data_IF_808385394278
#
_entry.id   IF_808385394278
#
_cell.length_a   1.000
_cell.length_b   1.000
_cell.length_c   1.000
_cell.angle_alpha   90.00
_cell.angle_beta   90.00
_cell.angle_gamma   90.00
#
_symmetry.space_group_name_H-M   'P 1'
#
loop_
_entity.id
_entity.type
_entity.pdbx_description
1 polymer ?
#
# COMPACT_ATOMS: atom_id res chain seq x y z
N UNK A 1 22.96 41.89 -7.29
CA UNK A 1 22.69 40.50 -7.65
C UNK A 1 21.94 39.60 -8.22
N UNK A 2 21.20 39.72 -8.92
CA UNK A 2 20.23 38.86 -9.71
C UNK A 2 20.23 38.23 -9.81
N UNK A 3 20.12 36.73 -9.50
CA UNK A 3 19.78 35.45 -10.53
C UNK A 3 19.02 35.40 -11.74
N UNK A 4 19.22 34.74 -12.66
CA UNK A 4 18.46 34.49 -13.81
C UNK A 4 17.29 33.87 -13.00
N UNK A 5 16.04 33.44 -12.77
CA UNK A 5 15.18 32.64 -12.57
C UNK A 5 14.65 31.91 -14.09
N UNK A 6 14.88 30.80 -13.61
CA UNK A 6 14.68 29.65 -14.87
C UNK A 6 13.28 29.85 -15.45
N UNK A 7 13.34 30.16 -16.58
CA UNK A 7 12.09 30.72 -17.38
C UNK A 7 11.46 28.90 -17.39
N UNK A 8 10.85 28.64 -17.24
CA UNK A 8 9.43 27.66 -17.19
C UNK A 8 7.84 28.68 -17.43
N UNK A 9 7.20 29.19 -18.37
CA UNK A 9 5.96 29.88 -18.66
C UNK A 9 5.23 29.05 -17.93
N UNK A 10 4.86 29.80 -16.49
CA UNK A 10 3.63 29.60 -15.94
C UNK A 10 2.32 30.51 -16.27
N UNK A 11 1.75 29.94 -17.27
CA UNK A 11 0.57 31.10 -17.83
C UNK A 11 0.31 32.44 -16.70
N UNK A 12 0.69 32.54 -15.61
CA UNK A 12 0.25 33.57 -14.51
C UNK A 12 0.96 34.01 -13.65
N UNK A 13 2.11 35.61 -14.15
CA UNK A 13 2.98 35.94 -13.64
C UNK A 13 2.64 36.01 -12.31
N UNK A 14 3.83 35.80 -11.27
CA UNK A 14 3.50 35.53 -10.04
C UNK A 14 3.93 36.92 -9.17
N UNK A 15 1.62 37.50 -8.59
CA UNK A 15 1.27 38.55 -8.43
C UNK A 15 2.23 39.28 -7.59
N UNK A 16 3.41 38.66 -6.79
CA UNK A 16 4.18 38.72 -5.29
C UNK A 16 5.04 38.49 -5.23
N UNK A 17 6.40 39.26 -5.07
CA UNK A 17 7.99 39.33 -5.00
C UNK A 17 7.60 38.36 -3.65
N UNK A 18 8.24 36.70 -3.99
CA UNK A 18 8.74 36.13 -2.73
C UNK A 18 9.93 37.10 -1.85
N UNK A 19 9.21 36.86 -1.02
CA UNK A 19 10.83 37.73 0.00
C UNK A 19 12.19 37.40 -0.11
N UNK A 20 13.16 37.88 -0.47
CA UNK A 20 14.48 37.25 -0.64
C UNK A 20 14.48 37.03 0.91
N UNK A 21 15.08 36.03 1.22
CA UNK A 21 15.75 36.22 2.55
C UNK A 21 17.20 37.66 2.75
N UNK A 22 16.76 38.22 3.99
CA UNK A 22 17.85 39.17 3.91
C UNK A 22 19.60 38.72 3.97
N UNK A 23 19.94 37.60 4.43
CA UNK A 23 21.18 37.07 4.54
C UNK A 23 21.99 37.06 3.48
N UNK A 24 21.77 36.72 1.78
CA UNK A 24 22.36 37.79 0.79
C UNK A 24 22.71 38.96 0.47
N UNK A 25 22.06 40.07 1.11
CA UNK A 25 21.68 41.10 1.21
C UNK A 25 22.89 41.92 2.09
N UNK A 26 23.18 41.05 2.65
CA UNK A 26 24.46 41.22 4.42
C UNK A 26 26.01 40.79 4.22
N UNK A 27 26.69 41.77 3.73
CA UNK A 27 28.36 41.15 3.52
C UNK A 27 28.67 40.60 4.59
N UNK A 28 28.87 39.53 4.81
CA UNK A 28 29.55 39.12 5.96
C UNK A 28 31.13 39.11 6.18
N UNK A 29 31.36 39.02 7.35
CA UNK A 29 32.98 39.15 7.42
C UNK A 29 33.24 37.90 7.66
N UNK A 30 32.77 37.08 8.05
CA UNK A 30 33.25 35.18 7.95
C UNK A 30 31.78 34.51 7.91
N UNK A 31 31.66 33.24 7.23
CA UNK A 31 31.12 32.30 7.31
C UNK A 31 31.61 31.15 7.80
N UNK A 32 31.22 30.42 8.61
CA UNK A 32 31.86 29.26 8.99
C UNK A 32 30.52 28.11 8.75
N UNK A 33 30.59 27.03 8.21
CA UNK A 33 30.15 25.82 8.03
C UNK A 33 30.23 24.78 9.14
N UNK A 34 29.84 24.62 10.11
CA UNK A 34 29.71 23.16 10.91
C UNK A 34 29.15 22.28 10.73
N UNK A 35 29.76 21.06 10.79
CA UNK A 35 29.19 19.58 10.12
C UNK A 35 29.18 19.77 8.22
N UNK A 36 30.53 20.18 8.08
CA UNK A 36 30.52 20.85 6.35
C UNK A 36 29.81 19.61 5.69
N UNK A 37 30.53 17.89 5.73
CA UNK A 37 29.75 16.99 5.45
C UNK A 37 28.20 17.10 5.43
N UNK A 38 27.16 17.63 5.58
CA UNK A 38 26.37 17.87 5.43
C UNK A 38 25.57 18.95 4.26
N UNK A 39 26.50 19.50 3.56
CA UNK A 39 26.62 20.15 2.62
C UNK A 39 27.63 20.27 1.44
N UNK A 40 28.39 19.02 1.22
CA UNK A 40 29.11 18.41 0.56
C UNK A 40 28.43 18.62 -1.18
N UNK A 41 26.97 18.55 -1.68
CA UNK A 41 27.07 18.38 -2.39
C UNK A 41 26.40 19.88 -3.75
N UNK A 42 27.62 20.06 -4.81
CA UNK A 42 27.59 20.96 -5.50
C UNK A 42 26.20 21.52 -6.25
N UNK A 43 25.31 20.58 -6.40
CA UNK A 43 24.14 20.40 -6.72
C UNK A 43 23.24 20.98 -5.83
N UNK A 44 23.19 20.34 -4.34
CA UNK A 44 22.55 20.58 -3.28
C UNK A 44 21.71 22.47 -3.26
N UNK A 45 20.87 22.33 -3.24
CA UNK A 45 19.82 23.87 -2.89
C UNK A 45 20.38 24.32 -1.65
N UNK A 46 20.80 24.00 -0.71
CA UNK A 46 21.64 24.41 0.39
C UNK A 46 23.05 25.03 -0.03
N UNK A 47 23.54 24.23 -0.61
CA UNK A 47 25.15 24.46 -1.22
C UNK A 47 25.11 25.45 -2.02
N UNK A 48 24.21 25.49 -2.48
CA UNK A 48 24.36 26.59 -3.49
C UNK A 48 23.71 28.31 -2.72
N UNK A 49 22.89 27.89 -1.98
CA UNK A 49 22.15 29.35 -1.04
C UNK A 49 23.08 30.07 -0.25
N UNK A 50 24.16 28.94 0.59
CA UNK A 50 25.32 29.33 1.58
C UNK A 50 26.47 30.19 0.37
N UNK A 51 26.92 29.30 -0.74
CA UNK A 51 27.62 29.85 -1.27
C UNK A 51 27.26 31.66 -2.01
N UNK A 52 25.74 31.69 -2.31
CA UNK A 52 25.28 32.86 -2.68
C UNK A 52 25.57 34.04 -1.33
N UNK A 53 26.10 33.49 -0.22
CA UNK A 53 26.09 34.40 0.85
C UNK A 53 27.20 35.49 0.65
N UNK A 54 27.55 36.82 0.54
CA UNK A 54 28.51 37.40 0.01
C UNK A 54 29.56 37.50 1.84
N UNK A 55 30.44 36.60 1.35
CA UNK A 55 31.41 36.46 2.47
C UNK A 55 32.87 36.93 2.25
N UNK A 56 33.68 37.71 3.21
CA UNK A 56 35.36 38.22 3.28
C UNK A 56 35.94 36.75 3.43
N UNK A 57 35.93 36.06 4.37
CA UNK A 57 36.50 34.31 5.00
C UNK A 57 35.39 33.36 5.15
N UNK A 58 35.69 32.02 4.62
CA UNK A 58 35.15 30.98 4.97
C UNK A 58 35.87 29.68 5.29
N UNK A 59 34.58 29.53 6.28
CA UNK A 59 35.48 28.02 7.03
C UNK A 59 34.52 26.41 7.17
N UNK A 60 35.04 25.76 6.76
CA UNK A 60 34.46 24.96 7.02
C UNK A 60 35.23 23.31 8.36
N UNK A 61 34.25 23.19 8.77
CA UNK A 61 35.01 22.72 9.96
C UNK A 61 33.82 21.34 10.05
N UNK A 62 34.64 19.66 10.12
CA UNK A 62 34.47 18.86 9.47
C UNK A 62 34.95 17.45 10.27
N UNK A 63 34.53 16.38 10.66
CA UNK A 63 35.10 15.53 11.22
C UNK A 63 35.59 14.43 9.99
N UNK A 64 34.90 14.27 9.24
CA UNK A 64 34.59 13.45 8.11
C UNK A 64 34.71 13.91 6.59
N UNK A 65 35.66 14.90 6.05
CA UNK A 65 35.44 15.41 4.98
C UNK A 65 35.13 14.42 3.73
N UNK A 66 35.60 13.25 3.59
CA UNK A 66 35.27 12.58 2.53
C UNK A 66 34.90 11.32 3.17
N UNK A 67 33.53 11.34 2.71
CA UNK A 67 32.50 10.45 2.91
C UNK A 67 32.57 9.20 1.24
N UNK A 68 32.01 9.71 0.17
CA UNK A 68 31.50 8.62 -0.33
C UNK A 68 32.12 8.62 -1.44
N UNK A 69 33.00 9.99 -2.03
CA UNK A 69 33.45 10.32 -3.40
C UNK A 69 34.66 11.75 -3.22
N UNK A 70 35.74 11.20 -4.02
CA UNK A 70 36.43 12.90 -4.27
C UNK A 70 35.72 13.60 -4.37
N UNK A 71 34.67 14.04 -4.89
CA UNK A 71 33.65 15.10 -5.33
C UNK A 71 33.30 15.93 -3.92
N UNK A 72 32.95 15.15 -2.87
CA UNK A 72 32.73 15.60 -1.51
C UNK A 72 34.03 16.76 -1.13
N UNK A 73 35.14 16.39 -1.30
CA UNK A 73 35.89 16.98 -0.83
C UNK A 73 36.34 18.51 -1.86
N UNK A 74 35.74 18.03 -3.19
CA UNK A 74 35.59 19.59 -4.19
C UNK A 74 34.81 20.39 -3.55
N UNK A 75 33.47 19.81 -3.50
CA UNK A 75 32.23 20.52 -2.62
C UNK A 75 32.74 21.44 -1.15
N UNK A 76 33.49 21.12 -0.50
CA UNK A 76 34.11 21.72 0.48
C UNK A 76 35.28 22.83 -0.29
N UNK A 77 36.17 22.39 -0.91
CA UNK A 77 37.14 23.29 -1.51
C UNK A 77 35.98 24.73 -2.16
N UNK A 78 34.88 24.17 -3.08
CA UNK A 78 34.14 24.80 -3.73
C UNK A 78 33.70 26.21 -2.87
N UNK A 79 33.19 25.53 -2.15
CA UNK A 79 32.24 26.47 -0.74
C UNK A 79 33.69 27.43 -0.22
N UNK A 80 35.05 27.05 -0.36
CA UNK A 80 35.89 28.04 0.74
C UNK A 80 36.32 28.88 -0.18
N UNK A 81 35.78 28.80 -1.80
CA UNK A 81 36.01 30.22 -2.62
C UNK A 81 37.66 30.26 -2.88
N UNK A 82 38.47 29.23 -2.76
CA UNK A 82 39.95 29.51 -2.73
C UNK A 82 40.60 29.54 -3.79
N UNK A 83 40.68 30.46 -5.06
CA UNK A 83 41.22 30.74 -5.92
C UNK A 83 42.55 30.43 -6.55
N UNK A 84 43.05 29.26 -7.41
CA UNK A 84 42.17 29.13 -8.76
C UNK A 84 41.40 27.44 -7.94
N UNK A 85 41.72 26.58 -7.59
CA UNK A 85 41.19 25.69 -7.19
C UNK A 85 39.62 25.39 -7.04
N UNK A 86 38.90 26.07 -6.74
CA UNK A 86 37.31 26.88 -6.83
C UNK A 86 37.10 26.24 -7.91
N UNK A 87 37.99 26.50 -9.22
CA UNK A 87 37.26 25.80 -10.38
C UNK A 87 37.31 24.29 -10.65
N UNK A 88 36.03 23.91 -10.88
CA UNK A 88 35.91 22.26 -11.46
C UNK A 88 36.54 21.56 -12.07
N UNK A 89 37.18 22.61 -13.49
CA UNK A 89 37.93 21.74 -14.40
C UNK A 89 39.35 21.40 -13.89
N UNK A 90 39.80 22.22 -12.83
CA UNK A 90 41.49 22.20 -12.69
C UNK A 90 41.26 21.13 -11.23
N UNK A 91 39.92 20.60 -10.77
CA UNK A 91 39.98 20.26 -9.65
C UNK A 91 39.73 18.39 -10.57
N UNK A 92 39.26 18.30 -11.70
CA UNK A 92 38.90 17.18 -11.94
C UNK A 92 40.54 16.66 -13.21
N UNK A 93 41.09 17.31 -13.38
CA UNK A 93 42.93 17.05 -13.32
C UNK A 93 43.49 16.49 -12.34
N UNK A 94 43.10 17.09 -11.02
CA UNK A 94 44.09 16.50 -9.85
C UNK A 94 43.25 15.23 -9.10
N UNK A 95 42.07 15.37 -9.59
CA UNK A 95 41.28 13.83 -8.99
C UNK A 95 41.76 12.54 -10.24
N UNK A 96 41.95 12.80 -11.54
CA UNK A 96 42.59 12.31 -12.56
C UNK A 96 43.88 11.88 -12.03
N UNK A 97 44.88 12.71 -11.88
CA UNK A 97 46.41 12.47 -11.99
C UNK A 97 45.85 11.71 -10.54
N UNK A 98 45.19 11.82 -9.12
CA UNK A 98 45.16 10.77 -7.97
C UNK A 98 44.70 9.26 -8.76
N UNK A 99 43.39 9.10 -9.16
CA UNK A 99 43.45 8.00 -9.47
C UNK A 99 44.53 7.51 -10.72
N UNK A 100 44.86 7.44 -11.15
CA UNK A 100 46.11 7.51 -11.74
C UNK A 100 47.73 7.19 -10.65
N UNK A 101 46.91 7.10 -9.53
CA UNK A 101 47.98 6.37 -8.51
C UNK A 101 49.45 8.07 -8.20
N UNK A 102 48.95 9.18 -8.74
CA UNK A 102 50.07 9.84 -8.00
C UNK A 102 49.19 11.61 -7.38
N UNK A 103 49.18 10.69 -6.01
CA UNK A 103 48.73 11.79 -4.81
C UNK A 103 49.00 13.32 -4.56
N UNK A 104 50.42 13.13 -5.60
CA UNK A 104 50.85 14.21 -4.55
C UNK A 104 50.50 15.62 -4.69
N UNK A 105 50.35 16.23 -6.16
CA UNK A 105 49.55 17.52 -6.60
C UNK A 105 48.36 17.62 -5.80
N UNK A 106 47.75 17.12 -5.37
CA UNK A 106 46.64 17.00 -4.25
C UNK A 106 46.77 17.08 -3.05
N UNK A 107 47.51 16.31 -2.95
CA UNK A 107 48.04 16.72 -1.34
C UNK A 107 48.67 18.09 -0.88
N UNK A 108 49.26 18.33 -2.00
CA UNK A 108 50.00 19.53 -1.93
C UNK A 108 49.51 21.02 -1.79
N UNK A 109 47.81 20.76 -2.49
CA UNK A 109 46.73 21.58 -2.21
C UNK A 109 46.26 21.39 -1.15
N UNK A 110 45.47 20.07 -0.76
CA UNK A 110 45.21 20.32 0.69
C UNK A 110 46.23 20.65 1.88
N UNK A 111 47.17 20.51 2.19
CA UNK A 111 48.14 20.63 2.55
C UNK A 111 48.13 22.12 3.41
N UNK A 112 47.41 23.21 2.02
CA UNK A 112 47.73 24.49 2.38
C UNK A 112 46.02 25.06 3.00
N UNK A 113 45.43 23.87 2.51
CA UNK A 113 43.76 24.54 3.08
C UNK A 113 43.18 23.87 4.17
N UNK A 114 43.41 22.70 4.31
CA UNK A 114 43.12 22.04 5.26
C UNK A 114 44.10 21.74 6.79
N UNK A 115 43.77 21.74 7.73
CA UNK A 115 44.02 21.83 8.97
C UNK A 115 43.07 20.18 9.54
N UNK A 116 43.89 19.36 9.87
CA UNK A 116 43.70 17.79 10.21
C UNK A 116 44.38 17.82 11.10
N UNK A 117 43.92 17.47 12.69
CA UNK A 117 44.49 16.71 14.07
C UNK A 117 43.92 15.58 14.09
N UNK A 118 45.12 14.59 13.96
CA UNK A 118 44.63 13.25 14.20
C UNK A 118 44.28 13.02 15.75
N UNK A 119 43.08 11.95 16.44
CA UNK A 119 43.31 11.33 17.56
C UNK A 119 43.92 10.82 18.05
N UNK A 120 45.04 10.19 17.59
CA UNK A 120 46.40 9.57 17.83
C UNK A 120 47.53 10.72 18.28
N UNK A 121 47.40 11.64 17.82
CA UNK A 121 48.36 13.00 17.77
C UNK A 121 48.28 13.79 19.00
N UNK A 122 47.28 13.59 19.59
CA UNK A 122 47.00 14.21 21.02
C UNK A 122 46.34 13.70 22.22
N UNK A 123 46.27 11.91 21.45
CA UNK A 123 45.67 11.00 22.52
C UNK A 123 45.92 11.21 24.40
N UNK A 124 47.44 11.36 24.43
CA UNK A 124 47.98 11.74 25.62
C UNK A 124 47.72 13.40 26.16
N UNK A 125 47.29 14.29 25.75
CA UNK A 125 46.39 15.35 25.88
C UNK A 125 44.75 15.48 26.46
N UNK A 126 43.89 14.67 25.84
CA UNK A 126 42.63 14.50 25.91
C UNK A 126 42.33 13.34 27.37
N UNK A 127 42.98 12.61 27.60
CA UNK A 127 42.85 11.54 29.05
C UNK A 127 41.56 10.95 28.68
N UNK A 128 41.47 10.45 26.82
CA UNK A 128 40.10 9.54 26.47
C UNK A 128 40.90 7.93 26.98
N UNK A 129 39.47 7.23 27.83
CA UNK A 129 39.64 5.71 28.17
C UNK A 129 39.83 5.01 26.45
N UNK A 130 40.57 3.71 26.86
CA UNK A 130 40.60 3.16 25.34
C UNK A 130 39.59 2.72 25.16
N UNK A 131 39.01 3.23 23.49
CA UNK A 131 37.88 2.46 23.15
C UNK A 131 37.85 0.69 23.11
N UNK A 132 37.10 0.06 23.60
CA UNK A 132 36.85 -1.24 23.57
C UNK A 132 35.70 -1.65 22.69
N UNK A 133 36.11 -2.57 21.76
CA UNK A 133 35.21 -2.85 20.80
C UNK A 133 34.68 -4.64 21.31
N UNK A 134 33.37 -5.27 21.76
CA UNK A 134 32.87 -6.22 21.81
C UNK A 134 31.95 -6.41 20.92
N UNK A 135 32.44 -7.87 20.17
CA UNK A 135 31.83 -8.24 19.49
C UNK A 135 30.45 -9.12 19.86
N UNK A 136 28.89 -9.08 19.93
CA UNK A 136 28.14 -10.40 20.26
C UNK A 136 27.81 -10.81 18.70
N UNK A 137 27.94 -12.44 19.31
CA UNK A 137 27.61 -12.84 18.06
C UNK A 137 25.87 -13.81 18.38
N UNK A 138 25.41 -12.94 17.61
CA UNK A 138 23.83 -14.06 17.87
C UNK A 138 23.62 -15.11 17.14
N UNK A 139 23.22 -16.06 17.71
CA UNK A 139 22.55 -17.38 16.72
C UNK A 139 20.92 -17.35 17.13
N UNK A 140 20.58 -16.86 15.66
CA UNK A 140 19.00 -17.08 15.18
C UNK A 140 18.46 -18.41 15.53
N UNK A 141 17.26 -18.41 15.74
CA UNK A 141 16.39 -19.55 16.35
C UNK A 141 15.91 -20.65 15.07
N UNK A 142 15.57 -21.52 15.26
CA UNK A 142 15.87 -22.72 14.23
C UNK A 142 14.47 -22.16 13.34
N UNK A 143 13.14 -21.39 13.64
CA UNK A 143 12.57 -20.56 12.61
C UNK A 143 12.74 -19.63 12.03
N UNK A 144 13.94 -18.50 12.47
CA UNK A 144 14.44 -17.62 12.22
C UNK A 144 15.78 -18.12 10.91
N UNK A 145 16.43 -19.03 11.08
CA UNK A 145 17.14 -19.62 10.33
C UNK A 145 16.68 -20.35 9.24
N UNK A 146 15.25 -21.27 9.53
CA UNK A 146 14.63 -21.65 8.19
C UNK A 146 14.24 -20.55 7.36
N UNK A 147 13.37 -19.96 7.77
CA UNK A 147 13.53 -18.31 6.79
C UNK A 147 14.73 -17.54 6.33
N UNK A 148 15.17 -17.35 6.95
CA UNK A 148 16.59 -16.56 6.43
C UNK A 148 17.34 -17.85 5.21
N UNK A 149 16.97 -19.24 4.93
CA UNK A 149 17.65 -19.76 4.34
C UNK A 149 16.57 -19.84 3.07
N UNK A 150 15.23 -19.72 3.54
CA UNK A 150 14.83 -19.94 2.64
C UNK A 150 14.61 -18.63 1.63
N UNK A 151 15.01 -17.42 2.26
CA UNK A 151 14.86 -16.60 1.72
C UNK A 151 16.04 -15.61 0.80
N UNK A 152 17.79 -16.41 1.43
CA UNK A 152 18.66 -16.75 1.22
C UNK A 152 18.91 -17.26 -0.21
N UNK A 153 18.22 -18.75 -0.40
CA UNK A 153 18.22 -19.20 -1.78
C UNK A 153 17.48 -18.33 -2.95
N UNK A 154 16.15 -17.53 -2.80
CA UNK A 154 15.64 -16.36 -3.46
C UNK A 154 15.89 -15.40 -3.82
N UNK A 155 17.05 -14.62 -2.92
CA UNK A 155 18.14 -13.56 -3.49
C UNK A 155 19.37 -14.41 -4.06
N UNK A 156 19.98 -15.44 -3.98
CA UNK A 156 20.74 -16.17 -4.41
C UNK A 156 20.18 -16.38 -5.98
N UNK A 157 19.19 -16.77 -6.18
CA UNK A 157 18.50 -17.09 -7.14
C UNK A 157 18.54 -15.20 -8.47
N UNK A 158 17.41 -14.68 -8.08
CA UNK A 158 17.75 -13.42 -8.15
C UNK A 158 19.23 -12.63 -8.47
N UNK A 159 20.41 -12.95 -7.60
CA UNK A 159 21.34 -12.34 -7.92
C UNK A 159 22.01 -12.94 -9.30
N UNK A 160 21.74 -14.26 -9.35
CA UNK A 160 22.72 -14.85 -10.75
C UNK A 160 21.94 -14.17 -11.67
N UNK A 161 20.31 -14.07 -12.26
CA UNK A 161 19.84 -13.80 -12.77
C UNK A 161 20.39 -12.27 -12.92
N UNK A 162 20.78 -11.07 -12.51
CA UNK A 162 20.89 -10.33 -12.34
C UNK A 162 22.44 -10.63 -13.01
N UNK A 163 23.28 -10.76 -12.60
CA UNK A 163 24.56 -11.05 -12.65
C UNK A 163 24.76 -11.98 -13.91
N UNK A 164 23.88 -12.74 -14.64
CA UNK A 164 23.96 -13.49 -15.67
C UNK A 164 23.73 -12.10 -16.96
N UNK A 165 23.17 -11.13 -16.51
CA UNK A 165 23.07 -10.10 -17.41
C UNK A 165 24.07 -8.96 -17.84
N UNK A 166 24.99 -9.35 -16.81
CA UNK A 166 26.11 -8.13 -16.68
C UNK A 166 27.16 -8.82 -17.16
N UNK A 167 27.21 -10.34 -17.51
CA UNK A 167 28.55 -10.96 -18.28
C UNK A 167 29.69 -11.43 -17.25
N UNK A 168 29.99 -12.48 -17.40
CA UNK A 168 31.09 -13.16 -15.84
C UNK A 168 32.48 -12.26 -16.32
N UNK A 169 33.15 -11.29 -16.85
CA UNK A 169 34.54 -11.21 -16.89
C UNK A 169 34.49 -9.35 -16.07
N UNK A 170 33.29 -8.58 -15.91
CA UNK A 170 33.25 -7.55 -15.18
C UNK A 170 33.70 -7.69 -13.29
N UNK A 171 34.94 -6.85 -13.40
CA UNK A 171 35.04 -6.91 -12.13
C UNK A 171 34.41 -5.76 -11.25
N UNK A 172 33.85 -6.28 -10.08
CA UNK A 172 33.00 -5.41 -8.96
C UNK A 172 33.55 -4.13 -9.03
N UNK A 173 34.88 -4.16 -9.07
CA UNK A 173 35.86 -2.83 -8.59
C UNK A 173 35.71 -1.65 -10.03
N UNK A 174 35.07 -2.27 -11.25
CA UNK A 174 35.59 -1.61 -12.64
C UNK A 174 33.83 -1.19 -12.78
N UNK A 175 32.65 -1.77 -12.13
CA UNK A 175 31.42 -1.46 -11.75
C UNK A 175 31.08 0.05 -11.42
N UNK A 176 29.79 0.35 -12.29
CA UNK A 176 29.38 1.66 -11.46
C UNK A 176 28.41 1.48 -10.59
N UNK A 177 28.45 2.51 -9.39
CA UNK A 177 27.58 2.47 -8.33
C UNK A 177 26.31 1.76 -8.59
N UNK A 178 25.68 2.28 -9.67
CA UNK A 178 24.56 2.53 -9.90
C UNK A 178 24.29 0.33 -10.74
N UNK A 179 25.21 -0.21 -10.84
CA UNK A 179 24.87 -1.42 -11.53
C UNK A 179 25.20 -2.33 -10.28
N UNK A 180 26.21 -1.68 -9.45
CA UNK A 180 26.19 -2.44 -8.36
C UNK A 180 25.27 -2.22 -7.37
N UNK A 181 24.95 -1.44 -7.25
CA UNK A 181 23.44 -1.06 -5.98
C UNK A 181 22.73 -1.93 -6.48
N UNK A 182 22.41 -2.59 -8.26
CA UNK A 182 21.26 -2.95 -9.14
C UNK A 182 21.35 -4.46 -8.60
N UNK A 183 22.53 -4.80 -8.52
CA UNK A 183 23.19 -6.39 -8.23
C UNK A 183 22.90 -6.68 -6.74
N UNK A 184 23.25 -5.97 -6.11
CA UNK A 184 23.34 -5.61 -4.40
C UNK A 184 22.13 -6.02 -3.92
N UNK A 185 20.96 -5.20 -4.28
CA UNK A 185 19.89 -5.10 -3.73
C UNK A 185 18.97 -6.03 -3.59
N UNK A 186 19.04 -7.67 -4.07
CA UNK A 186 18.45 -8.90 -3.50
C UNK A 186 19.08 -8.77 -1.76
N UNK A 187 20.56 -8.41 -1.96
CA UNK A 187 20.60 -8.70 -0.34
C UNK A 187 20.34 -7.61 0.34
N UNK A 188 19.73 -6.41 0.23
CA UNK A 188 19.31 -5.37 1.04
C UNK A 188 18.59 -6.01 1.48
N UNK A 189 17.35 -7.46 1.57
CA UNK A 189 16.41 -8.05 2.00
C UNK A 189 16.83 -9.02 3.21
N UNK A 190 17.95 -9.48 2.69
CA UNK A 190 19.06 -10.37 3.62
C UNK A 190 19.39 -9.61 4.90
N UNK A 191 19.83 -8.72 4.91
CA UNK A 191 20.51 -7.88 5.74
C UNK A 191 19.11 -7.13 6.76
N UNK A 192 17.83 -7.24 5.98
CA UNK A 192 16.70 -6.97 7.17
C UNK A 192 15.88 -7.59 7.75
N UNK A 193 16.13 -9.28 7.06
CA UNK A 193 15.60 -9.71 7.69
C UNK A 193 16.63 -10.92 9.30
N UNK A 194 17.79 -10.05 8.99
CA UNK A 194 18.66 -10.30 10.21
C UNK A 194 18.32 -9.29 11.48
N UNK A 195 17.92 -8.02 11.20
CA UNK A 195 17.11 -7.44 12.28
C UNK A 195 16.27 -7.81 12.70
N UNK A 196 14.99 -7.72 11.93
CA UNK A 196 13.86 -8.22 12.28
C UNK A 196 13.50 -8.76 10.99
N UNK A 197 12.68 -10.03 11.16
CA UNK A 197 12.25 -11.05 10.37
C UNK A 197 10.77 -10.55 9.73
N UNK A 198 10.74 -9.94 8.39
CA UNK A 198 10.23 -9.10 7.90
C UNK A 198 9.34 -10.60 6.67
N UNK A 199 8.33 -10.96 7.44
CA UNK A 199 7.67 -12.15 6.72
C UNK A 199 6.49 -11.03 5.81
N UNK A 200 6.65 -9.45 5.48
CA UNK A 200 5.59 -9.04 4.84
C UNK A 200 6.02 -8.94 3.09
N UNK A 201 6.26 -9.90 2.56
CA UNK A 201 5.68 -10.31 1.02
C UNK A 201 4.60 -10.33 0.39
N UNK A 202 3.63 -10.33 0.72
CA UNK A 202 2.17 -10.33 0.15
C UNK A 202 1.49 -9.64 0.94
N UNK A 203 1.69 -8.08 0.09
CA UNK A 203 0.70 -6.94 -0.31
C UNK A 203 1.13 -5.64 -1.39
N UNK A 204 0.85 -5.83 -2.68
CA UNK A 204 1.62 -4.04 -3.10
C UNK A 204 0.32 -3.08 -2.76
N UNK A 205 0.31 -2.97 -1.01
CA UNK A 205 -0.22 -1.61 -0.29
C UNK A 205 0.44 -1.24 0.58
N UNK A 206 0.86 0.12 0.38
CA UNK A 206 1.29 0.92 1.99
C UNK A 206 0.47 1.09 2.27
N UNK A 207 0.33 0.31 3.98
CA UNK A 207 0.62 0.61 5.25
C UNK A 207 1.09 -0.04 6.26
N UNK A 208 2.23 0.62 6.83
CA UNK A 208 3.16 0.04 7.86
C UNK A 208 3.45 -1.34 7.94
N UNK A 209 5.02 -1.57 7.81
CA UNK A 209 5.67 -2.74 8.37
C UNK A 209 5.19 -2.89 9.83
N UNK A 210 4.37 -3.62 10.12
CA UNK A 210 4.32 -3.75 11.18
C UNK A 210 5.12 -5.01 11.62
N UNK A 211 6.02 -4.32 12.54
CA UNK A 211 6.72 -5.21 13.58
C UNK A 211 6.30 -6.37 14.12
N UNK A 212 6.07 -7.73 13.66
CA UNK A 212 5.84 -8.95 14.36
C UNK A 212 6.39 -9.11 15.60
N UNK A 213 6.26 -9.67 16.34
CA UNK A 213 6.30 -10.28 17.58
C UNK A 213 6.57 -11.56 17.19
N UNK A 214 7.65 -12.63 18.33
CA UNK A 214 7.65 -13.85 17.98
C UNK A 214 6.73 -14.86 17.72
N UNK A 215 5.26 -14.38 18.57
CA UNK A 215 4.38 -15.33 18.93
C UNK A 215 3.52 -14.57 17.46
N UNK A 216 3.05 -13.73 17.49
CA UNK A 216 2.29 -12.84 16.02
C UNK A 216 3.04 -13.51 15.23
N UNK A 217 4.24 -13.56 14.63
CA UNK A 217 5.07 -14.75 13.45
C UNK A 217 4.74 -15.88 13.79
N UNK A 218 4.14 -16.35 15.01
CA UNK A 218 4.08 -17.80 14.49
C UNK A 218 2.81 -18.31 13.99
N UNK A 219 1.79 -17.62 14.54
CA UNK A 219 0.35 -17.27 14.35
C UNK A 219 0.01 -17.21 13.10
N UNK A 220 0.67 -16.12 12.41
CA UNK A 220 0.94 -15.78 11.06
C UNK A 220 0.67 -16.19 10.32
N UNK A 221 2.21 -17.39 10.70
CA UNK A 221 2.70 -18.74 9.88
C UNK A 221 1.56 -19.74 9.92
N UNK A 222 1.05 -20.59 11.04
CA UNK A 222 0.35 -21.00 11.12
C UNK A 222 -0.71 -21.11 9.98
N UNK A 223 -1.09 -19.53 10.30
CA UNK A 223 -2.70 -19.36 9.42
C UNK A 223 -2.25 -19.45 7.82
N UNK A 224 -1.06 -18.87 7.06
CA UNK A 224 -0.26 -18.83 5.75
C UNK A 224 -0.14 -20.73 5.74
N UNK A 225 0.25 -21.04 6.60
CA UNK A 225 0.36 -22.82 6.11
C UNK A 225 -0.60 -23.50 5.45
N UNK A 226 -1.95 -22.94 7.14
CA UNK A 226 -3.42 -23.53 7.00
C UNK A 226 -3.58 -22.85 5.32
N UNK A 227 -3.50 -21.61 4.51
CA UNK A 227 -4.24 -21.62 3.46
C UNK A 227 -3.87 -22.06 2.53
N UNK A 228 -2.37 -22.61 2.78
CA UNK A 228 -1.71 -23.37 1.70
C UNK A 228 -1.88 -24.44 1.38
N UNK A 229 -2.17 -25.27 2.46
CA UNK A 229 -2.64 -26.20 2.71
C UNK A 229 -3.73 -26.50 2.14
N UNK A 230 -5.31 -25.59 2.21
CA UNK A 230 -6.12 -25.51 2.12
C UNK A 230 -6.33 -25.60 0.25
N UNK A 231 -5.69 -24.30 -0.05
CA UNK A 231 -5.41 -24.37 -1.40
C UNK A 231 -4.68 -25.89 -2.11
N UNK A 232 -4.19 -26.59 -1.64
CA UNK A 232 -3.81 -27.88 -2.15
C UNK A 232 -4.61 -28.53 -2.21
N UNK A 233 -5.15 -28.65 -0.71
CA UNK A 233 -6.72 -29.36 -0.94
C UNK A 233 -7.82 -29.31 -1.87
N UNK A 234 -7.55 -28.20 -1.98
CA UNK A 234 -8.77 -27.62 -2.89
C UNK A 234 -8.09 -27.96 -4.76
N UNK A 235 -7.34 -27.69 -4.90
CA UNK A 235 -6.73 -28.63 -6.14
C UNK A 235 -6.71 -29.93 -6.36
N UNK A 236 -6.45 -30.89 -5.65
CA UNK A 236 -6.96 -32.18 -5.12
C UNK A 236 -8.04 -32.66 -5.37
N UNK A 237 -9.45 -32.40 -4.51
CA UNK A 237 -10.40 -32.47 -4.92
C UNK A 237 -11.53 -32.11 -5.99
N UNK A 238 -10.84 -31.05 -6.61
CA UNK A 238 -11.37 -30.58 -8.16
C UNK A 238 -11.22 -31.15 -9.16
N UNK A 239 -9.49 -31.42 -8.31
CA UNK A 239 -9.02 -32.78 -10.12
C UNK A 239 -9.68 -33.88 -9.79
N UNK A 240 -10.02 -34.39 -8.25
CA UNK A 240 -10.88 -35.88 -8.39
C UNK A 240 -11.85 -35.71 -9.16
N UNK A 241 -12.61 -34.31 -8.64
CA UNK A 241 -14.62 -34.10 -9.13
C UNK A 241 -14.41 -33.94 -11.03
N UNK A 242 -13.28 -33.69 -10.95
CA UNK A 242 -13.16 -33.07 -12.92
C UNK A 242 -12.97 -34.56 -13.33
N UNK A 243 -12.20 -35.64 -12.81
CA UNK A 243 -12.04 -36.88 -13.63
C UNK A 243 -13.56 -37.54 -13.03
N UNK A 244 -13.96 -37.90 -12.11
CA UNK A 244 -15.12 -37.98 -11.99
C UNK A 244 -16.27 -37.74 -13.15
N UNK A 245 -16.28 -36.60 -13.35
CA UNK A 245 -16.95 -36.09 -14.75
C UNK A 245 -17.06 -36.43 -15.85
N UNK A 246 -14.98 -36.68 -16.09
CA UNK A 246 -14.98 -37.23 -17.39
C UNK A 246 -15.64 -38.85 -17.59
N UNK A 247 -15.40 -39.51 -16.32
CA UNK A 247 -15.82 -40.74 -16.58
C UNK A 247 -17.48 -40.93 -16.40
N UNK A 248 -18.50 -40.07 -16.28
CA UNK A 248 -19.35 -39.63 -16.94
C UNK A 248 -19.82 -39.50 -17.48
N UNK A 249 -19.29 -38.87 -18.68
CA UNK A 249 -19.04 -38.64 -19.76
C UNK A 249 -18.72 -40.03 -20.43
N UNK A 250 -18.17 -40.42 -20.44
CA UNK A 250 -17.65 -41.92 -21.23
C UNK A 250 -18.77 -42.92 -20.47
N UNK A 251 -19.44 -42.51 -19.63
CA UNK A 251 -20.77 -43.54 -19.46
C UNK A 251 -20.24 -44.34 -17.93
N UNK A 252 -19.31 -44.55 -17.46
CA UNK A 252 -18.55 -45.41 -16.67
C UNK A 252 -18.52 -45.10 -15.32
N UNK A 253 -20.10 -45.07 -14.89
CA UNK A 253 -21.08 -44.75 -13.59
C UNK A 253 -20.48 -45.00 -12.40
N UNK A 254 -20.21 -47.00 -12.41
CA UNK A 254 -19.58 -47.17 -11.52
C UNK A 254 -17.96 -46.87 -10.95
N UNK A 255 -17.22 -46.06 -11.73
CA UNK A 255 -16.18 -45.54 -11.90
C UNK A 255 -16.00 -43.94 -11.28
N UNK A 256 -17.26 -43.76 -11.87
CA UNK A 256 -17.29 -41.97 -11.75
C UNK A 256 -17.65 -41.61 -9.49
N UNK A 257 -18.81 -43.01 -9.67
CA UNK A 257 -19.29 -42.98 -8.36
C UNK A 257 -18.11 -43.50 -7.09
N UNK A 258 -17.06 -44.23 -7.26
CA UNK A 258 -15.89 -44.47 -6.67
C UNK A 258 -15.33 -43.08 -6.61
N UNK A 259 -14.68 -42.21 -7.47
CA UNK A 259 -13.94 -40.83 -7.37
C UNK A 259 -14.93 -40.11 -6.50
N UNK A 260 -16.29 -39.53 -6.64
CA UNK A 260 -17.08 -38.68 -5.96
C UNK A 260 -17.04 -39.24 -4.32
N UNK A 261 -17.06 -40.82 -4.16
CA UNK A 261 -16.71 -41.05 -2.96
C UNK A 261 -15.17 -41.04 -2.41
N UNK A 262 -14.39 -40.95 -3.05
CA UNK A 262 -12.96 -40.50 -2.38
C UNK A 262 -12.75 -38.82 -2.42
N UNK A 263 -13.49 -37.76 -3.40
CA UNK A 263 -13.75 -36.78 -2.97
C UNK A 263 -13.84 -36.43 -1.53
N UNK A 264 -15.59 -37.03 -1.14
CA UNK A 264 -16.20 -36.97 0.16
C UNK A 264 -15.32 -37.63 0.97
N UNK A 265 -14.35 -38.85 0.75
CA UNK A 265 -13.67 -39.07 1.82
C UNK A 265 -12.28 -37.96 2.29
N UNK A 266 -12.14 -37.35 1.63
CA UNK A 266 -11.20 -36.66 1.39
C UNK A 266 -11.58 -35.51 2.72
N UNK A 267 -13.25 -35.12 2.33
CA UNK A 267 -13.33 -33.90 3.22
C UNK A 267 -13.66 -34.35 4.38
N UNK A 268 -14.13 -35.91 4.68
CA UNK A 268 -14.32 -36.17 6.08
C UNK A 268 -13.00 -36.60 6.65
N UNK A 269 -11.86 -37.02 5.91
CA UNK A 269 -10.47 -36.91 6.85
C UNK A 269 -9.85 -35.83 7.22
N UNK A 270 -10.06 -34.92 6.61
CA UNK A 270 -9.73 -33.58 6.83
C UNK A 270 -10.67 -32.38 7.08
N UNK A 271 -11.58 -32.96 8.74
CA UNK A 271 -12.63 -32.30 9.44
C UNK A 271 -11.63 -31.43 10.74
N UNK A 272 -11.83 -30.03 10.25
CA UNK A 272 -10.97 -29.40 11.56
C UNK A 272 -10.38 -28.13 10.98
N UNK A 273 -9.25 -28.18 11.47
CA UNK A 273 -8.44 -26.64 11.03
C UNK A 273 -7.86 -26.01 9.33
N UNK A 274 -8.09 -27.04 8.89
CA UNK A 274 -8.71 -27.70 7.55
C UNK A 274 -9.29 -28.06 7.03
N UNK A 275 -10.09 -27.56 5.70
CA UNK A 275 -11.58 -28.40 5.40
C UNK A 275 -11.70 -28.35 4.21
N UNK A 276 -12.05 -28.63 3.40
CA UNK A 276 -12.38 -29.03 2.34
C UNK A 276 -14.06 -27.82 1.52
N UNK A 277 -13.34 -27.41 1.06
CA UNK A 277 -14.60 -26.13 0.10
C UNK A 277 -15.75 -26.79 0.13
N UNK A 278 -16.98 -26.08 0.81
CA UNK A 278 -18.49 -26.63 0.74
C UNK A 278 -19.38 -26.87 -0.94
N UNK A 279 -18.52 -25.89 -1.48
CA UNK A 279 -19.21 -26.41 -3.20
C UNK A 279 -18.52 -27.47 -3.95
N UNK A 280 -16.91 -27.73 -3.38
CA UNK A 280 -16.35 -28.97 -4.20
C UNK A 280 -16.93 -30.23 -3.54
N UNK A 281 -17.86 -30.24 -2.09
CA UNK A 281 -18.46 -31.01 -1.69
C UNK A 281 -20.11 -31.57 -1.83
N UNK A 282 -20.69 -29.90 -2.32
CA UNK A 282 -22.02 -30.13 -2.75
C UNK A 282 -22.03 -30.45 -4.33
N UNK A 283 -20.74 -30.27 -4.91
CA UNK A 283 -20.44 -31.05 -6.68
C UNK A 283 -20.90 -32.50 -6.43
N UNK A 284 -19.75 -32.69 -5.65
CA UNK A 284 -19.30 -34.04 -5.35
C UNK A 284 -20.65 -35.16 -4.98
N UNK A 285 -21.46 -34.39 -4.17
CA UNK A 285 -22.49 -35.08 -3.72
C UNK A 285 -23.98 -35.17 -4.69
N UNK A 286 -24.39 -33.73 -5.40
CA UNK A 286 -24.68 -33.84 -6.35
C UNK A 286 -24.44 -34.50 -7.36
N UNK A 287 -23.74 -34.73 -7.87
CA UNK A 287 -23.52 -35.77 -9.15
C UNK A 287 -23.19 -37.13 -8.63
N UNK A 288 -22.83 -38.11 -7.27
CA UNK A 288 -23.10 -39.32 -7.19
C UNK A 288 -24.08 -39.19 -6.81
N UNK A 289 -25.70 -38.42 -6.18
CA UNK A 289 -26.53 -38.81 -6.29
C UNK A 289 -27.57 -39.23 -7.58
N UNK A 290 -27.07 -38.38 -8.81
CA UNK A 290 -27.17 -38.31 -10.22
C UNK A 290 -26.92 -39.73 -10.60
N UNK A 291 -25.34 -40.02 -10.73
CA UNK A 291 -24.98 -41.37 -10.93
C UNK A 291 -25.34 -42.29 -10.35
N UNK A 292 -25.80 -42.43 -9.42
CA UNK A 292 -26.52 -43.76 -8.63
C UNK A 292 -27.96 -43.96 -8.85
N UNK A 293 -28.66 -42.37 -9.34
CA UNK A 293 -29.81 -43.37 -9.87
C UNK A 293 -29.87 -43.56 -11.15
N UNK A 294 -28.88 -43.05 -11.97
CA UNK A 294 -28.62 -43.14 -13.47
C UNK A 294 -28.33 -45.24 -13.39
N UNK A 295 -27.14 -45.64 -12.48
CA UNK A 295 -26.25 -47.27 -12.85
C UNK A 295 -27.86 -48.38 -12.83
N UNK A 296 -28.77 -47.68 -12.09
CA UNK A 296 -29.60 -48.78 -11.75
C UNK A 296 -29.75 -49.90 -10.90
N UNK A 297 -30.10 -49.99 -10.37
CA UNK A 297 -30.46 -51.24 -9.19
C UNK A 297 -29.64 -52.59 -8.74
N UNK A 298 -28.96 -52.79 -8.04
CA UNK A 298 -27.69 -53.98 -8.24
C UNK A 298 -27.82 -54.73 -6.08
N UNK A 299 -28.37 -53.77 -5.61
CA UNK A 299 -28.20 -53.95 -4.19
C UNK A 299 -29.98 -54.52 -3.31
N UNK A 300 -30.14 -54.25 -1.93
CA UNK A 300 -31.46 -54.59 -1.01
C UNK A 300 -31.97 -53.13 -1.29
N UNK A 301 -33.00 -53.24 -1.66
CA UNK A 301 -33.96 -51.48 -1.64
C UNK A 301 -34.33 -50.69 -0.79
N UNK A 302 -33.50 -50.92 0.17
CA UNK A 302 -34.05 -49.94 1.37
C UNK A 302 -32.82 -49.36 2.03
N UNK A 303 -31.22 -50.80 1.99
CA UNK A 303 -29.99 -49.85 2.20
C UNK A 303 -29.67 -48.67 1.14
N UNK A 304 -30.07 -48.93 0.32
CA UNK A 304 -29.82 -47.77 -1.45
C UNK A 304 -30.22 -46.86 -0.98
N UNK A 305 -31.64 -46.73 -0.45
CA UNK A 305 -32.74 -45.52 -0.57
C UNK A 305 -32.43 -44.67 0.98
N UNK A 306 -31.80 -45.37 1.79
CA UNK A 306 -30.95 -44.96 2.81
C UNK A 306 -29.87 -43.94 2.87
N UNK A 307 -28.91 -44.35 1.98
CA UNK A 307 -27.76 -44.01 1.34
C UNK A 307 -27.78 -43.09 0.71
N UNK A 308 -28.86 -42.51 0.25
CA UNK A 308 -29.41 -41.59 -1.12
C UNK A 308 -30.04 -40.41 0.00
N UNK A 309 -31.04 -40.69 0.64
CA UNK A 309 -31.35 -39.69 1.97
C UNK A 309 -30.31 -39.12 2.62
N UNK A 310 -29.64 -40.28 2.72
CA UNK A 310 -27.89 -39.55 3.82
C UNK A 310 -27.60 -38.49 3.52
N UNK A 311 -27.10 -38.78 1.50
CA UNK A 311 -26.10 -37.58 0.67
C UNK A 311 -27.35 -36.89 0.38
N UNK A 312 -28.29 -36.95 0.22
CA UNK A 312 -29.01 -35.52 -0.26
C UNK A 312 -29.63 -34.67 1.48
N UNK A 313 -29.47 -35.17 2.27
CA UNK A 313 -29.38 -34.68 3.50
C UNK A 313 -28.06 -33.83 4.02
N UNK A 314 -27.29 -34.58 3.82
CA UNK A 314 -25.73 -33.68 3.62
C UNK A 314 -25.36 -33.32 2.69
N UNK A 315 -26.06 -32.83 1.54
CA UNK A 315 -26.29 -31.66 0.63
C UNK A 315 -27.18 -30.58 0.84
N UNK A 316 -28.19 -30.71 1.19
CA UNK A 316 -29.20 -29.82 1.78
C UNK A 316 -28.21 -28.82 3.23
N UNK A 317 -27.17 -29.76 4.06
CA UNK A 317 -26.89 -28.96 5.47
C UNK A 317 -25.44 -28.09 4.47
N UNK A 318 -24.84 -28.74 3.87
CA UNK A 318 -23.67 -27.79 3.07
C UNK A 318 -24.18 -26.75 2.08
N UNK A 319 -25.65 -27.43 1.09
CA UNK A 319 -26.28 -25.73 0.78
C UNK A 319 -26.76 -24.71 1.86
N UNK A 320 -27.26 -25.15 2.83
CA UNK A 320 -27.70 -24.21 3.55
C UNK A 320 -26.89 -23.11 4.46
N UNK A 321 -25.28 -23.71 4.64
CA UNK A 321 -24.33 -23.47 5.82
C UNK A 321 -23.35 -22.59 4.71
N UNK A 322 -23.84 -22.58 3.09
CA UNK A 322 -23.03 -21.50 2.10
C UNK A 322 -24.25 -20.36 1.96
N UNK A 323 -25.69 -20.60 2.11
CA UNK A 323 -26.46 -19.39 1.52
C UNK A 323 -27.13 -18.51 2.96
N UNK A 324 -26.57 -19.38 4.11
CA UNK A 324 -26.64 -18.81 5.09
C UNK A 324 -25.67 -17.42 5.32
N UNK A 325 -24.57 -17.36 5.24
CA UNK A 325 -23.74 -16.37 5.27
C UNK A 325 -24.32 -15.22 4.42
N UNK A 326 -24.72 -15.29 3.34
CA UNK A 326 -25.22 -14.43 2.75
C UNK A 326 -26.92 -13.63 2.94
N UNK A 327 -27.49 -15.10 3.94
CA UNK A 327 -28.69 -14.47 4.56
C UNK A 327 -28.23 -13.68 5.31
N UNK A 328 -27.03 -13.35 6.69
CA UNK A 328 -27.22 -13.75 7.68
C UNK A 328 -26.36 -11.71 7.27
N UNK A 329 -25.84 -11.36 6.13
CA UNK A 329 -25.54 -10.28 5.64
C UNK A 329 -26.93 -9.38 4.85
N UNK A 330 -27.71 -10.46 4.62
CA UNK A 330 -28.95 -9.68 3.99
C UNK A 330 -29.79 -8.87 5.59
N UNK A 331 -30.03 -9.68 6.60
CA UNK A 331 -30.42 -9.78 7.80
C UNK A 331 -30.01 -8.81 8.62
N UNK A 332 -28.83 -8.51 8.52
CA UNK A 332 -27.81 -7.31 8.75
C UNK A 332 -28.03 -5.84 8.39
N UNK A 333 -28.08 -6.03 7.09
CA UNK A 333 -28.39 -4.58 6.20
C UNK A 333 -29.91 -4.29 6.63
N UNK A 334 -30.91 -5.12 6.53
CA UNK A 334 -32.09 -5.02 6.96
C UNK A 334 -32.17 -4.06 8.56
N UNK A 335 -31.56 -4.68 9.31
CA UNK A 335 -31.93 -4.49 11.00
C UNK A 335 -30.80 -3.28 10.87
N UNK A 336 -30.08 -2.75 10.25
CA UNK A 336 -29.65 -1.57 10.26
C UNK A 336 -30.06 -0.38 9.45
N UNK A 337 -30.94 -0.62 8.41
CA UNK A 337 -31.43 0.13 7.52
C UNK A 337 -33.08 0.59 8.23
N UNK A 338 -33.30 -0.27 9.03
CA UNK A 338 -34.60 -0.27 9.83
C UNK A 338 -34.66 1.06 10.96
N UNK A 339 -33.79 1.55 11.19
CA UNK A 339 -33.34 2.44 12.25
C UNK A 339 -32.92 3.95 11.10
N UNK A 340 -32.42 4.05 10.56
CA UNK A 340 -32.43 4.97 9.77
C UNK A 340 -33.64 5.50 9.05
N UNK A 341 -34.27 4.23 8.16
CA UNK A 341 -35.76 4.24 7.64
C UNK A 341 -36.52 5.10 8.91
N UNK A 342 -37.12 4.57 10.08
CA UNK A 342 -37.80 5.17 11.21
C UNK A 342 -37.15 6.24 11.79
N UNK A 343 -35.98 6.66 11.63
CA UNK A 343 -35.56 8.77 11.85
C UNK A 343 -35.77 9.17 11.02
N UNK A 344 -35.62 8.83 9.73
CA UNK A 344 -36.02 9.84 8.37
C UNK A 344 -37.18 9.71 8.68
N UNK A 345 -38.24 9.05 8.60
CA UNK A 345 -39.72 9.29 8.97
C UNK A 345 -39.77 10.20 10.21
N UNK A 346 -39.78 9.92 11.48
CA UNK A 346 -39.54 10.85 12.68
C UNK A 346 -39.35 12.56 12.50
N UNK A 347 -38.22 12.57 11.81
CA UNK A 347 -37.58 13.77 10.99
C UNK A 347 -38.91 13.97 10.61
N UNK A 348 -39.06 14.13 8.94
CA UNK A 348 -39.97 14.06 8.29
C UNK A 348 -41.45 14.65 8.80
N UNK A 349 -41.74 13.71 9.39
CA UNK A 349 -43.35 13.97 10.24
C UNK A 349 -43.26 15.15 10.92
N UNK A 350 -41.90 15.44 11.83
CA UNK A 350 -42.03 16.65 12.87
C UNK A 350 -41.29 17.72 11.76
N UNK A 351 -41.58 18.10 10.41
CA UNK A 351 -41.25 18.89 9.83
C UNK A 351 -42.11 19.33 9.22
N UNK A 352 -43.36 18.10 8.63
CA UNK A 352 -44.30 18.28 7.81
C UNK A 352 -45.23 19.27 8.46
N UNK A 353 -45.32 20.06 9.38
CA UNK A 353 -46.28 21.22 10.11
C UNK A 353 -45.28 22.51 10.29
N UNK A 354 -43.97 22.37 10.09
CA UNK A 354 -43.36 23.39 10.69
C UNK A 354 -42.70 23.98 10.00
N UNK A 355 -42.61 23.42 8.72
CA UNK A 355 -41.94 24.03 7.59
C UNK A 355 -42.34 23.69 6.10
N UNK A 356 -43.03 24.30 5.53
CA UNK A 356 -43.43 24.06 4.30
C UNK A 356 -42.16 23.97 3.67
N UNK A 357 -42.10 22.57 2.81
CA UNK A 357 -41.00 22.09 2.20
C UNK A 357 -40.19 23.00 1.62
N UNK A 358 -40.24 24.45 1.55
CA UNK A 358 -39.21 25.26 1.40
C UNK A 358 -39.05 26.63 1.89
N UNK A 359 -38.80 26.16 3.16
CA UNK A 359 -38.45 27.25 4.08
C UNK A 359 -37.09 28.70 4.15
N UNK A 360 -36.63 27.75 2.75
CA UNK A 360 -35.34 28.77 2.61
C UNK A 360 -36.11 30.03 1.36
N UNK A 361 -37.00 29.56 0.79
CA UNK A 361 -37.98 30.59 0.44
C UNK A 361 -38.20 31.65 0.78
N UNK A 362 -38.57 31.80 2.32
CA UNK A 362 -38.98 32.70 3.46
C UNK A 362 -37.65 33.80 3.54
N UNK A 363 -36.44 32.82 3.91
CA UNK A 363 -35.37 33.65 3.96
C UNK A 363 -34.87 34.21 2.84
N UNK A 364 -34.70 33.45 1.54
CA UNK A 364 -34.59 33.92 0.42
C UNK A 364 -35.73 35.42 0.49
N UNK A 365 -36.39 35.52 0.39
CA UNK A 365 -37.78 36.75 0.74
C UNK A 365 -37.05 37.65 1.32
N UNK A 366 -36.76 37.22 2.87
CA UNK A 366 -36.14 38.27 3.70
C UNK A 366 -35.11 38.80 3.02
N UNK A 367 -34.03 37.87 2.40
CA UNK A 367 -32.58 38.91 1.96
C UNK A 367 -32.54 39.60 0.88
N UNK A 368 -33.71 39.64 -0.05
CA UNK A 368 -33.88 40.43 -1.17
C UNK A 368 -34.46 41.66 -0.83
N UNK A 369 -34.59 41.85 0.20
CA UNK A 369 -35.03 43.25 0.69
C UNK A 369 -33.82 44.38 1.09
N UNK A 370 -32.68 43.48 0.87
CA UNK A 370 -31.31 43.93 1.33
C UNK A 370 -30.31 43.70 0.37
N UNK A 371 -29.78 44.44 -0.79
CA UNK A 371 -28.76 44.33 -1.28
C UNK A 371 -27.59 43.51 -1.03
N UNK A 372 -27.13 44.61 0.12
CA UNK A 372 -25.92 44.55 0.52
C UNK A 372 -26.03 43.34 1.54
N UNK A 373 -26.80 42.57 2.06
CA UNK A 373 -26.94 41.48 2.93
C UNK A 373 -26.95 40.20 1.69
N UNK A 374 -27.48 40.62 0.91
CA UNK A 374 -27.81 38.87 -0.59
C UNK A 374 -25.72 39.39 -0.67
N UNK A 375 -25.51 40.18 -1.47
CA UNK A 375 -24.30 40.19 -1.76
C UNK A 375 -23.01 39.33 -0.59
N UNK A 376 -23.20 39.54 0.59
CA UNK A 376 -22.82 39.03 1.87
C UNK A 376 -22.47 37.56 1.84
N UNK A 377 -24.13 37.32 1.79
CA UNK A 377 -24.86 36.33 1.52
C UNK A 377 -23.83 34.82 0.68
N UNK A 378 -24.16 35.50 -0.31
CA UNK A 378 -24.03 34.96 -1.81
C UNK A 378 -22.38 34.54 -1.95
N UNK A 379 -21.21 35.94 -1.94
CA UNK A 379 -20.12 35.28 -1.71
C UNK A 379 -19.58 34.23 -0.64
N UNK A 380 -20.23 34.51 0.94
CA UNK A 380 -20.28 33.24 1.78
C UNK A 380 -20.33 31.67 1.15
N UNK A 381 -21.78 31.76 0.39
CA UNK A 381 -21.99 30.52 0.11
C UNK A 381 -21.00 30.40 -1.06
N UNK A 382 -20.98 31.09 -1.64
CA UNK A 382 -19.98 30.40 -2.93
C UNK A 382 -18.60 29.92 -2.68
N UNK A 383 -17.96 30.75 -2.02
CA UNK A 383 -16.97 30.23 -0.77
C UNK A 383 -16.97 28.57 -0.40
N UNK A 384 -18.20 28.67 0.76
CA UNK A 384 -18.43 27.17 1.06
C UNK A 384 -18.51 26.18 0.63
N UNK A 385 -19.25 26.21 -0.77
CA UNK A 385 -19.72 25.36 -2.23
C UNK A 385 -18.39 24.84 -2.60
N UNK A 386 -17.55 26.07 -2.92
CA UNK A 386 -15.87 25.84 -3.42
C UNK A 386 -15.26 24.89 -2.46
N UNK A 387 -15.42 25.29 -1.35
CA UNK A 387 -14.38 24.47 -0.34
C UNK A 387 -15.28 22.72 -0.04
N UNK A 388 -16.38 22.73 -0.70
CA UNK A 388 -16.95 20.93 -0.19
C UNK A 388 -17.41 20.30 -1.76
N UNK A 389 -17.25 20.88 -2.10
CA UNK A 389 -18.00 20.06 -3.89
C UNK A 389 -16.79 20.01 -5.01
N UNK A 390 -15.63 20.71 -4.64
CA UNK A 390 -14.84 21.05 -5.97
C UNK A 390 -15.51 21.44 -7.12
N UNK A 391 -16.67 21.11 -7.55
CA UNK A 391 -17.42 21.51 -8.73
C UNK A 391 -18.63 21.77 -8.64
N UNK A 392 -19.06 23.71 -8.17
CA UNK A 392 -20.34 24.01 -8.67
C UNK A 392 -19.91 25.54 -9.63
N UNK A 393 -21.13 25.67 -10.58
CA UNK A 393 -21.07 27.28 -11.27
C UNK A 393 -21.10 27.90 -9.98
N UNK A 394 -20.57 29.08 -10.33
CA UNK A 394 -20.73 30.24 -9.29
C UNK A 394 -22.64 30.37 -9.49
N UNK A 395 -22.99 30.64 -7.79
CA UNK A 395 -23.98 30.95 -7.86
C UNK A 395 -24.63 32.38 -8.00
N UNK A 396 -25.16 33.08 -9.09
CA UNK A 396 -25.14 34.36 -9.50
C UNK A 396 -25.97 35.06 -8.64
N UNK A 397 -27.38 34.49 -8.49
CA UNK A 397 -28.27 35.45 -7.87
C UNK A 397 -29.64 34.71 -7.10
N UNK A 398 -30.00 35.01 -6.20
CA UNK A 398 -30.97 34.10 -5.43
C UNK A 398 -32.15 33.31 -6.23
N UNK A 399 -32.47 33.82 -6.75
CA UNK A 399 -33.74 33.19 -7.93
C UNK A 399 -32.66 31.73 -8.57
N UNK A 400 -31.70 32.04 -8.87
CA UNK A 400 -31.39 30.72 -8.97
C UNK A 400 -30.76 29.96 -8.44
N UNK A 401 -30.08 30.25 -6.95
CA UNK A 401 -30.29 29.22 -5.75
C UNK A 401 -31.64 28.94 -5.25
N UNK A 402 -33.04 29.56 -5.74
CA UNK A 402 -34.13 29.11 -4.91
C UNK A 402 -34.69 27.97 -6.21
N UNK A 403 -34.44 27.82 -7.49
CA UNK A 403 -34.39 27.00 -8.39
C UNK A 403 -33.30 26.29 -8.37
N UNK A 404 -32.50 26.32 -8.11
CA UNK A 404 -30.97 24.69 -7.97
C UNK A 404 -31.83 24.23 -6.80
N UNK A 405 -31.98 24.65 -5.18
CA UNK A 405 -32.12 23.93 -4.31
C UNK A 405 -33.87 22.98 -4.34
N UNK A 406 -34.64 23.56 -5.08
CA UNK A 406 -35.98 23.31 -5.53
C UNK A 406 -35.85 21.81 -6.43
N UNK A 407 -34.94 22.13 -7.42
CA UNK A 407 -34.34 20.55 -8.16
C UNK A 407 -33.57 19.60 -7.61
N UNK A 408 -32.20 20.30 -6.44
CA UNK A 408 -32.12 18.84 -6.00
C UNK A 408 -32.75 18.53 -4.98
N UNK A 409 -33.64 19.10 -4.54
CA UNK A 409 -34.47 18.51 -3.41
C UNK A 409 -35.62 17.52 -4.09
N UNK A 410 -36.11 18.25 -5.39
CA UNK A 410 -36.97 17.09 -6.06
C UNK A 410 -35.85 15.60 -6.74
N UNK A 411 -34.92 15.92 -6.75
CA UNK A 411 -34.11 15.01 -7.71
C UNK A 411 -33.49 13.90 -6.02
N UNK A 412 -33.57 14.43 -4.91
CA UNK A 412 -33.19 13.56 -4.48
C UNK A 412 -34.13 12.90 -3.44
N UNK A 413 -35.41 13.43 -3.82
CA UNK A 413 -36.59 12.54 -3.56
C UNK A 413 -36.86 11.58 -4.51
N UNK A 414 -36.75 11.64 -6.05
CA UNK A 414 -36.81 11.12 -7.00
C UNK A 414 -35.93 9.40 -6.73
N UNK A 415 -34.73 10.32 -6.12
CA UNK A 415 -33.65 8.99 -6.30
C UNK A 415 -34.18 8.34 -4.60
N UNK A 416 -34.49 9.02 -3.52
CA UNK A 416 -35.07 8.07 -2.89
C UNK A 416 -36.56 7.41 -3.10
N UNK A 417 -37.23 7.37 -3.74
CA UNK A 417 -38.37 6.57 -4.34
C UNK A 417 -37.74 5.30 -4.97
N UNK A 418 -37.12 5.75 -6.17
CA UNK A 418 -36.20 4.76 -6.94
C UNK A 418 -35.67 4.00 -6.05
N UNK A 419 -34.66 4.04 -5.01
CA UNK A 419 -34.11 3.30 -3.81
C UNK A 419 -35.13 2.35 -3.57
N UNK A 420 -36.23 3.05 -2.71
CA UNK A 420 -37.28 1.94 -1.96
C UNK A 420 -37.91 1.09 -2.86
N UNK A 421 -38.32 1.60 -3.99
CA UNK A 421 -38.54 0.62 -4.88
C UNK A 421 -37.74 -0.56 -5.51
N UNK A 422 -36.42 -0.38 -5.56
CA UNK A 422 -35.45 -1.18 -5.86
C UNK A 422 -35.60 -2.22 -4.65
N UNK A 423 -35.48 -1.95 -3.87
CA UNK A 423 -35.42 -2.43 -2.33
C UNK A 423 -36.71 -3.53 -2.52
N UNK A 424 -37.87 -2.75 -2.68
CA UNK A 424 -39.63 -3.84 -2.68
C UNK A 424 -38.98 -4.61 -3.62
N UNK A 425 -38.38 -4.30 -4.28
CA UNK A 425 -38.36 -5.31 -5.83
C UNK A 425 -37.57 -6.73 -5.81
N UNK A 426 -36.85 -6.20 -4.82
CA UNK A 426 -35.67 -7.35 -4.57
C UNK A 426 -36.38 -8.46 -2.92
N UNK A 427 -37.71 -7.99 -2.61
CA UNK A 427 -38.34 -8.55 -1.61
C UNK A 427 -38.30 -10.03 -1.97
N UNK A 428 -38.78 -10.74 -3.01
CA UNK A 428 -38.51 -12.07 -3.01
C UNK A 428 -37.62 -12.74 -2.98
N UNK A 429 -36.46 -12.38 -2.67
CA UNK A 429 -34.95 -12.65 -2.99
C UNK A 429 -35.09 -12.98 -0.97
N UNK A 430 -35.19 -11.51 -0.53
CA UNK A 430 -35.49 -11.67 1.19
C UNK A 430 -36.13 -12.82 1.56
N UNK A 431 -37.42 -13.12 1.19
CA UNK A 431 -38.55 -13.81 1.85
C UNK A 431 -37.68 -15.65 1.46
N UNK A 432 -37.85 -15.68 0.27
CA UNK A 432 -36.95 -17.16 0.17
C UNK A 432 -35.35 -17.67 0.28
N UNK A 433 -34.62 -17.09 0.84
CA UNK A 433 -33.77 -17.32 1.73
C UNK A 433 -33.95 -18.04 2.69
N UNK A 434 -34.23 -19.40 2.33
CA UNK A 434 -34.39 -20.46 3.42
C UNK A 434 -33.96 -21.72 2.41
N UNK A 435 -33.74 -22.73 3.48
CA UNK A 435 -33.29 -23.98 3.24
C UNK A 435 -34.53 -25.02 1.84
N UNK A 436 -33.96 -25.23 0.95
CA UNK A 436 -34.48 -26.07 -0.20
C UNK A 436 -35.77 -26.77 0.74
N UNK A 437 -35.12 -27.55 2.03
CA UNK A 437 -36.64 -28.46 2.32
C UNK A 437 -37.78 -27.73 3.24
N UNK A 438 -37.73 -26.05 3.55
CA UNK A 438 -38.51 -24.90 3.46
C UNK A 438 -39.64 -24.42 2.42
N UNK A 439 -38.71 -24.99 1.09
CA UNK A 439 -39.67 -24.47 -0.57
C UNK A 439 -40.68 -24.63 -0.14
N UNK A 440 -42.08 -24.04 -0.90
CA UNK A 440 -43.67 -24.60 -1.33
C UNK A 440 -43.17 -25.64 -2.16
N UNK A 441 -43.99 -26.82 -2.07
CA UNK A 441 -44.24 -27.16 -3.02
C UNK A 441 -44.31 -27.49 -4.87
N UNK A 442 -44.81 -25.93 -5.09
CA UNK A 442 -44.70 -25.45 -6.19
C UNK A 442 -43.14 -25.11 -6.31
N UNK A 443 -42.26 -24.86 -6.19
CA UNK A 443 -40.75 -23.96 -5.87
C UNK A 443 -39.63 -25.49 -5.79
N UNK A 444 -40.11 -26.38 -5.13
CA UNK A 444 -39.30 -27.81 -5.23
C UNK A 444 -39.47 -28.66 -6.64
#
# INVERSE_FOLDING_TARGET
YYTAVNSRTSRHGKRFLSPVSPLPLVRWWRVCLDEAQMVEGIHNQTTKMVKTLPAVHRWTVTGTPIEKSMDNLYGLVHFLDYSPYNDYQLWRQLNYQYQQGNPRPLLAVMSRIMWRTCKAAVLDQLGIPPQTEVLHKITMSDLQNFFYRTEHAKCATAFREKAAYLGRNLSMARMTIQTLNLLMEPLRKLRQDCVIPSILHKSDQLTTKKLLTPNELREHLVLNNEMECKSALRTIVSSINGMAAVHVIRREYEQAAKLYKSALRWADDYQGTISVDSLLQIHALYNLIEVLEMNGFVGEEETFRKQLRDYEERCAKLEWKYIETYSNIVKNVERELAPAAGKVFEISAKLDHKVDGNWWRDVIFSLDRNSARTAAFLLKLNVEVKNHSGMAEDIVGLRSMDYQLTTWLDEVKEQRNELVDAFDSIAYFRENLKPKHLWPAEVR
#
